data_IF_723242047397
#
_entry.id   IF_723242047397
#
_cell.length_a   1.000
_cell.length_b   1.000
_cell.length_c   1.000
_cell.angle_alpha   90.00
_cell.angle_beta   90.00
_cell.angle_gamma   90.00
#
_symmetry.space_group_name_H-M   'P 1'
#
loop_
_entity.id
_entity.type
_entity.pdbx_description
1 polymer ?
#
# COMPACT_ATOMS: atom_id res chain seq x y z
N UNK A 1 -23.76 3.43 21.93
CA UNK A 1 -24.73 1.62 21.65
C UNK A 1 -23.30 0.81 21.95
N UNK A 2 -23.16 -0.46 23.13
CA UNK A 2 -22.28 -1.09 23.32
C UNK A 2 -22.59 -2.14 22.84
N UNK A 3 -23.77 -2.61 21.82
CA UNK A 3 -23.73 -3.71 21.77
C UNK A 3 -22.84 -4.32 20.47
N UNK A 4 -23.11 -5.70 20.33
CA UNK A 4 -22.35 -6.43 18.99
C UNK A 4 -23.12 -5.81 17.99
N UNK A 5 -22.49 -5.77 16.86
CA UNK A 5 -23.43 -5.41 15.35
C UNK A 5 -23.70 -6.99 14.60
N UNK A 6 -24.95 -6.72 14.32
CA UNK A 6 -25.56 -7.38 13.69
C UNK A 6 -24.75 -7.61 11.69
N UNK A 7 -25.15 -8.94 11.17
CA UNK A 7 -24.76 -8.97 10.33
C UNK A 7 -24.85 -7.65 9.06
N UNK A 8 -26.29 -7.24 9.35
CA UNK A 8 -27.44 -6.36 8.48
C UNK A 8 -26.33 -4.75 9.02
N UNK A 9 -25.76 -5.10 10.24
CA UNK A 9 -25.42 -3.45 10.83
C UNK A 9 -23.82 -3.47 9.45
N UNK A 10 -23.04 -4.62 9.53
CA UNK A 10 -21.68 -4.44 8.66
C UNK A 10 -21.87 -3.97 7.11
N UNK A 11 -22.99 -5.00 6.59
CA UNK A 11 -23.33 -4.46 5.00
C UNK A 11 -24.01 -3.20 5.26
N UNK A 12 -24.84 -2.44 5.80
CA UNK A 12 -24.78 -1.16 6.05
C UNK A 12 -24.42 -0.15 5.87
N UNK A 13 -22.89 -0.56 6.78
CA UNK A 13 -21.32 0.38 7.36
C UNK A 13 -21.01 0.12 5.74
N UNK A 14 -20.62 -1.09 5.62
CA UNK A 14 -20.03 -1.28 4.39
C UNK A 14 -20.82 -0.63 3.37
N UNK A 15 -21.40 -0.87 2.78
CA UNK A 15 -22.89 0.27 1.71
C UNK A 15 -22.48 1.51 1.67
N UNK A 16 -22.97 2.51 3.10
CA UNK A 16 -22.60 3.78 2.95
C UNK A 16 -20.73 3.81 3.13
N UNK A 17 -20.19 3.69 3.23
CA UNK A 17 -18.65 3.73 2.88
C UNK A 17 -18.26 3.39 1.39
N UNK A 18 -18.95 2.39 0.18
CA UNK A 18 -18.88 2.36 -0.56
C UNK A 18 -19.51 3.85 -1.62
N UNK A 19 -20.70 4.14 -1.07
CA UNK A 19 -21.64 4.67 -1.59
C UNK A 19 -20.93 6.56 -1.67
N UNK A 20 -19.97 6.37 -0.12
CA UNK A 20 -19.30 7.69 0.16
C UNK A 20 -18.15 8.06 -0.49
N UNK A 21 -17.32 6.81 -1.18
CA UNK A 21 -16.25 6.77 -1.77
C UNK A 21 -16.42 6.13 -3.77
N UNK A 22 -17.65 5.81 -3.78
CA UNK A 22 -17.95 6.06 -4.87
C UNK A 22 -17.24 6.11 -6.34
N UNK A 23 -16.90 7.55 -6.59
CA UNK A 23 -15.81 8.16 -7.07
C UNK A 23 -14.93 7.51 -7.05
N UNK A 24 -14.25 6.95 -6.69
CA UNK A 24 -12.77 6.23 -6.44
C UNK A 24 -13.09 5.01 -6.44
N UNK A 25 -14.13 4.02 -6.05
CA UNK A 25 -14.66 2.90 -6.70
C UNK A 25 -14.18 2.30 -8.47
N UNK A 26 -14.68 3.38 -8.41
CA UNK A 26 -14.78 3.19 -10.45
C UNK A 26 -13.77 4.04 -10.84
N UNK A 27 -12.32 4.49 -9.71
CA UNK A 27 -11.31 4.95 -10.56
C UNK A 27 -10.40 4.44 -11.35
N UNK A 28 -9.32 4.88 -11.84
CA UNK A 28 -8.53 4.11 -13.44
C UNK A 28 -8.07 2.71 -12.83
N UNK A 29 -8.01 1.69 -13.65
CA UNK A 29 -7.44 0.71 -12.64
C UNK A 29 -7.38 -0.19 -14.17
N UNK A 30 -6.25 -1.33 -14.14
CA UNK A 30 -5.86 -2.15 -14.94
C UNK A 30 -7.36 -2.84 -15.72
N UNK A 31 -7.29 -2.38 -17.37
CA UNK A 31 -8.53 -3.10 -17.65
C UNK A 31 -8.90 -4.37 -17.34
N UNK A 32 -10.03 -4.88 -17.75
CA UNK A 32 -11.01 -6.36 -18.06
C UNK A 32 -10.89 -7.24 -16.57
N UNK A 33 -10.65 -6.66 -15.12
CA UNK A 33 -10.56 -7.39 -14.09
C UNK A 33 -11.57 -6.72 -13.28
N UNK A 34 -12.66 -7.13 -12.55
CA UNK A 34 -13.07 -6.69 -11.05
C UNK A 34 -12.14 -6.77 -9.87
N UNK A 35 -12.76 -5.54 -9.38
CA UNK A 35 -12.39 -5.16 -8.12
C UNK A 35 -13.06 -5.54 -6.66
N UNK A 36 -12.88 -6.55 -5.45
CA UNK A 36 -13.47 -6.75 -4.32
C UNK A 36 -12.59 -6.65 -3.40
N UNK A 37 -13.12 -6.17 -2.06
CA UNK A 37 -12.54 -6.66 -0.63
C UNK A 37 -12.94 -8.02 -0.14
N UNK A 38 -13.69 -8.60 -0.91
CA UNK A 38 -13.97 -9.70 -0.73
C UNK A 38 -12.53 -11.03 -1.31
N UNK A 39 -11.97 -11.62 -0.62
CA UNK A 39 -10.70 -12.21 -1.34
C UNK A 39 -10.93 -14.00 -1.24
N UNK A 40 -12.01 -14.40 -0.44
CA UNK A 40 -12.71 -15.68 -0.19
C UNK A 40 -14.76 -15.40 -0.63
N UNK A 41 -14.54 -15.90 -2.03
CA UNK A 41 -16.12 -16.25 -1.99
C UNK A 41 -16.39 -17.30 -0.82
N UNK A 42 -18.22 -16.76 -0.38
CA UNK A 42 -18.47 -17.89 0.77
C UNK A 42 -18.75 -19.48 0.39
N UNK A 43 -18.57 -20.40 0.91
CA UNK A 43 -18.91 -21.98 1.34
C UNK A 43 -17.66 -21.88 -0.08
N UNK A 44 -16.45 -22.64 0.06
CA UNK A 44 -15.59 -23.54 -0.59
C UNK A 44 -14.86 -23.06 -1.59
N UNK A 45 -14.88 -21.90 -2.22
CA UNK A 45 -13.97 -20.97 -3.18
C UNK A 45 -12.71 -21.83 -2.82
N UNK A 46 -12.08 -22.43 -3.45
CA UNK A 46 -10.79 -22.44 -3.70
C UNK A 46 -9.97 -21.11 -3.64
N UNK A 47 -8.51 -20.77 -2.44
CA UNK A 47 -7.82 -20.17 -2.28
C UNK A 47 -7.23 -20.03 -4.28
N UNK A 48 -7.02 -18.65 -4.62
CA UNK A 48 -6.42 -18.15 -5.59
C UNK A 48 -5.43 -18.79 -6.00
N UNK A 49 -5.36 -20.08 -6.69
CA UNK A 49 -4.12 -20.89 -6.16
C UNK A 49 -2.66 -19.97 -7.89
N UNK A 50 -2.00 -19.59 -7.46
CA UNK A 50 -1.06 -20.19 -8.00
C UNK A 50 -0.49 -21.63 -8.06
N UNK A 51 0.14 -21.98 -8.85
CA UNK A 51 0.62 -23.35 -8.71
C UNK A 51 1.25 -23.49 -7.40
N UNK A 52 1.16 -24.31 -6.78
CA UNK A 52 1.52 -24.75 -5.44
C UNK A 52 1.09 -25.70 -4.71
N UNK A 53 1.10 -27.09 -5.59
CA UNK A 53 1.13 -28.60 -5.38
C UNK A 53 1.29 -28.75 -3.99
N UNK A 54 2.93 -28.35 -3.72
CA UNK A 54 3.73 -28.76 -2.89
C UNK A 54 3.81 -27.81 -1.99
N UNK A 55 3.56 -26.78 -1.37
CA UNK A 55 3.39 -26.22 -0.28
C UNK A 55 2.21 -26.66 1.11
N UNK A 56 3.04 -26.34 2.01
CA UNK A 56 1.97 -26.51 3.51
C UNK A 56 0.71 -25.94 3.61
N UNK A 57 -0.44 -25.81 4.55
CA UNK A 57 -1.49 -24.84 4.16
C UNK A 57 -0.91 -23.37 5.05
N UNK A 58 -0.16 -23.86 5.45
CA UNK A 58 0.64 -22.52 6.24
C UNK A 58 1.37 -21.67 5.13
N UNK A 59 2.02 -22.26 4.59
CA UNK A 59 2.22 -21.79 3.18
C UNK A 59 1.68 -20.93 2.27
N UNK A 60 0.37 -21.75 1.99
CA UNK A 60 -0.68 -21.73 0.94
C UNK A 60 -1.07 -20.59 1.35
N UNK A 61 -1.29 -20.52 2.43
CA UNK A 61 -2.15 -18.89 3.37
C UNK A 61 -1.11 -18.04 3.34
N UNK A 62 0.01 -17.71 3.31
CA UNK A 62 1.13 -16.85 2.95
C UNK A 62 1.38 -16.47 1.77
N UNK A 63 1.39 -17.21 0.82
CA UNK A 63 2.07 -17.46 -0.69
C UNK A 63 0.76 -17.05 -1.94
N UNK A 64 -0.44 -17.54 -1.44
CA UNK A 64 -1.69 -17.49 -2.36
C UNK A 64 -2.68 -16.88 -2.07
N UNK A 65 -2.42 -15.52 -1.22
CA UNK A 65 -3.24 -14.88 -1.06
C UNK A 65 -2.73 -13.43 -0.39
N UNK A 66 -3.90 -12.94 0.34
CA UNK A 66 -3.02 -11.72 1.12
C UNK A 66 -2.55 -12.02 2.63
N UNK A 67 -2.15 -13.21 2.66
CA UNK A 67 -1.79 -13.62 4.22
C UNK A 67 -2.69 -13.79 4.86
N UNK A 68 -3.84 -13.99 5.16
CA UNK A 68 -4.56 -14.29 5.81
C UNK A 68 -5.89 -15.24 5.42
N UNK A 69 -6.32 -15.85 6.28
CA UNK A 69 -7.56 -17.29 6.09
C UNK A 69 -8.96 -16.60 5.69
N UNK A 70 -9.62 -17.05 5.28
CA UNK A 70 -11.20 -16.74 5.20
C UNK A 70 -11.42 -15.93 6.39
N UNK A 71 -11.15 -16.51 7.56
CA UNK A 71 -11.73 -16.43 8.97
C UNK A 71 -10.91 -15.16 9.38
N UNK A 72 -9.88 -14.74 9.58
CA UNK A 72 -8.73 -13.58 9.57
C UNK A 72 -8.84 -12.42 8.91
N UNK A 73 -9.65 -12.67 7.24
CA UNK A 73 -10.10 -11.22 6.82
C UNK A 73 -11.57 -11.22 7.20
N UNK A 74 -12.26 -12.21 7.08
CA UNK A 74 -13.52 -11.48 7.41
C UNK A 74 -13.48 -10.90 9.04
N UNK A 75 -13.21 -10.95 9.77
CA UNK A 75 -12.51 -10.66 11.19
C UNK A 75 -11.96 -9.61 11.10
N UNK A 76 -11.16 -9.22 10.34
CA UNK A 76 -10.26 -8.26 10.16
C UNK A 76 -11.52 -6.99 9.15
N UNK A 77 -11.87 -7.47 8.19
CA UNK A 77 -12.54 -6.48 7.94
C UNK A 77 -13.96 -5.99 8.73
N UNK A 78 -14.77 -6.72 9.49
CA UNK A 78 -15.69 -6.52 10.30
C UNK A 78 -15.17 -5.58 11.55
N UNK A 79 -13.86 -5.98 12.09
CA UNK A 79 -13.30 -4.95 13.05
C UNK A 79 -12.74 -3.27 12.12
N UNK A 80 -12.83 -3.46 11.12
CA UNK A 80 -12.67 -2.24 10.29
C UNK A 80 -13.68 -1.16 10.27
N UNK A 81 -14.39 -2.51 9.94
CA UNK A 81 -15.91 -1.51 10.10
C UNK A 81 -16.70 -1.25 11.33
N UNK A 82 -16.45 -1.68 12.57
CA UNK A 82 -16.99 -1.44 13.93
C UNK A 82 -16.04 -0.13 13.73
N UNK A 83 -15.01 0.35 13.75
CA UNK A 83 -13.88 1.00 14.16
C UNK A 83 -14.61 1.97 13.26
N UNK A 84 -15.17 2.18 12.19
CA UNK A 84 -15.10 3.40 11.37
C UNK A 84 -16.79 3.81 12.16
N UNK A 85 -17.92 2.37 12.65
CA UNK A 85 -18.78 2.73 13.03
C UNK A 85 -18.68 3.71 14.54
N UNK A 86 -18.16 3.06 15.03
CA UNK A 86 -17.81 3.22 16.59
C UNK A 86 -17.30 4.40 16.69
N UNK A 87 -15.93 5.00 16.17
CA UNK A 87 -15.18 5.58 16.52
C UNK A 87 -15.05 6.39 15.29
N UNK A 88 -15.77 6.41 14.24
CA UNK A 88 -15.49 7.54 13.33
C UNK A 88 -14.72 7.01 11.88
N UNK A 89 -14.28 6.38 12.23
CA UNK A 89 -12.70 6.19 11.13
C UNK A 89 -11.50 5.06 11.39
N UNK A 90 -10.67 5.25 10.76
CA UNK A 90 -9.32 4.45 10.93
C UNK A 90 -8.29 5.53 10.80
N UNK A 91 -6.99 4.70 11.02
CA UNK A 91 -5.56 5.86 10.84
C UNK A 91 -5.09 4.86 9.81
N UNK A 92 -4.35 5.88 9.20
CA UNK A 92 -3.60 5.37 8.26
C UNK A 92 -1.96 5.51 8.53
N UNK A 93 -0.83 4.66 8.00
CA UNK A 93 0.48 5.46 8.18
C UNK A 93 0.85 6.61 7.52
N UNK A 94 1.57 7.39 8.14
CA UNK A 94 1.54 8.82 7.85
C UNK A 94 2.54 8.91 6.57
N UNK A 95 3.71 8.10 6.84
CA UNK A 95 4.73 7.36 5.95
C UNK A 95 4.15 5.84 5.15
N UNK A 96 4.93 5.60 4.30
CA UNK A 96 5.25 4.17 3.34
C UNK A 96 5.59 3.66 5.03
N UNK A 97 5.30 2.43 4.65
CA UNK A 97 6.43 1.02 5.94
C UNK A 97 7.97 1.60 5.28
N UNK A 98 8.67 1.61 6.31
CA UNK A 98 10.37 1.40 5.85
C UNK A 98 10.89 0.44 7.41
N UNK A 99 11.51 0.15 6.45
CA UNK A 99 12.60 -0.86 7.29
C UNK A 99 13.09 -0.45 8.56
N UNK A 100 13.11 -1.04 9.96
CA UNK A 100 13.26 -0.71 11.63
C UNK A 100 14.61 -0.18 11.55
N UNK A 101 15.75 0.84 12.10
CA UNK A 101 16.59 0.93 12.44
C UNK A 101 16.88 1.63 11.41
N UNK A 102 18.70 2.31 12.12
CA UNK A 102 19.43 3.06 11.13
C UNK A 102 20.26 2.07 10.16
N UNK A 103 19.80 1.60 8.77
CA UNK A 103 20.58 0.90 7.72
C UNK A 103 21.77 2.26 7.70
N UNK A 104 22.60 2.10 8.19
CA UNK A 104 23.99 3.10 8.25
C UNK A 104 25.17 2.12 7.13
N UNK A 105 24.64 1.04 6.73
CA UNK A 105 25.71 0.50 5.40
C UNK A 105 24.48 -0.11 4.17
N UNK A 106 24.24 0.94 3.30
CA UNK A 106 22.87 1.58 2.38
C UNK A 106 23.14 0.74 1.59
N UNK A 107 24.27 -0.27 1.53
CA UNK A 107 24.61 -1.55 0.57
C UNK A 107 23.85 -2.63 0.57
N UNK A 108 23.36 -2.83 2.37
CA UNK A 108 22.27 -3.66 2.78
C UNK A 108 20.88 -3.57 2.64
N UNK A 109 20.28 -2.13 2.41
CA UNK A 109 19.13 -2.34 1.63
C UNK A 109 18.85 -2.95 0.83
N UNK A 110 17.32 -3.88 1.33
CA UNK A 110 16.83 -5.20 0.32
C UNK A 110 16.90 -5.02 -1.43
N UNK A 111 18.27 -5.26 -1.81
CA UNK A 111 18.43 -5.32 -3.38
C UNK A 111 17.46 -6.03 -4.05
N UNK A 112 16.55 -6.83 -3.33
CA UNK A 112 15.65 -8.32 -4.07
C UNK A 112 14.65 -8.42 -3.01
N UNK A 113 14.01 -9.69 -3.68
CA UNK A 113 13.07 -10.10 -2.32
C UNK A 113 13.68 -11.07 -1.86
N UNK A 114 13.75 -10.66 -0.17
CA UNK A 114 14.14 -12.14 0.97
C UNK A 114 12.95 -12.41 1.69
N UNK A 115 12.81 -13.59 1.92
CA UNK A 115 11.51 -14.06 2.33
C UNK A 115 11.25 -13.34 3.83
N UNK A 116 10.37 -12.74 4.37
CA UNK A 116 10.02 -12.20 5.68
C UNK A 116 9.62 -13.24 6.61
N UNK A 117 10.62 -13.28 7.81
CA UNK A 117 10.14 -14.21 8.79
C UNK A 117 10.02 -13.29 10.22
N UNK A 118 9.33 -13.87 10.31
CA UNK A 118 8.85 -12.99 12.05
C UNK A 118 9.49 -13.15 13.01
N UNK A 119 9.99 -12.46 13.16
CA UNK A 119 11.15 -12.27 14.37
C UNK A 119 12.25 -12.70 13.96
N UNK A 120 12.70 -12.50 12.64
CA UNK A 120 14.28 -12.53 12.35
C UNK A 120 14.10 -11.55 11.33
N UNK A 121 13.31 -11.14 10.41
CA UNK A 121 13.53 -10.31 9.50
C UNK A 121 13.42 -8.47 10.26
N UNK A 122 13.98 -7.55 9.95
CA UNK A 122 13.60 -6.25 10.07
C UNK A 122 11.95 -6.03 10.58
N UNK A 123 11.71 -5.52 11.61
CA UNK A 123 10.24 -4.81 11.36
C UNK A 123 10.11 -3.64 10.35
N UNK A 124 8.54 -3.68 10.61
CA UNK A 124 7.97 -2.52 9.65
C UNK A 124 7.69 -1.61 10.50
N UNK A 125 8.18 -0.12 9.87
CA UNK A 125 7.70 0.92 10.97
C UNK A 125 7.53 2.03 10.15
N UNK A 126 6.65 3.18 10.77
CA UNK A 126 6.06 4.15 9.76
C UNK A 126 6.69 5.40 10.23
N UNK A 127 8.24 5.95 9.48
CA UNK A 127 8.94 6.90 10.06
C UNK A 127 9.06 7.56 9.20
N UNK A 128 10.05 9.07 9.23
CA UNK A 128 10.32 9.89 8.39
C UNK A 128 11.54 9.18 8.10
N UNK A 129 12.26 9.43 7.17
CA UNK A 129 13.53 9.03 6.25
C UNK A 129 13.79 7.33 6.44
N UNK A 130 13.08 6.92 6.78
CA UNK A 130 13.60 5.17 6.56
C UNK A 130 13.57 4.83 5.11
N UNK A 131 13.69 3.51 5.10
CA UNK A 131 14.50 3.06 4.12
C UNK A 131 12.79 2.20 3.60
N UNK A 132 12.10 2.35 2.40
CA UNK A 132 10.83 1.70 2.50
C UNK A 132 11.27 0.03 2.22
N UNK A 133 10.14 0.06 2.82
CA UNK A 133 10.33 -1.81 3.09
C UNK A 133 9.16 -2.49 1.88
N UNK A 134 10.08 -2.55 0.91
CA UNK A 134 9.60 -3.12 -0.53
C UNK A 134 10.63 -4.39 -1.15
N UNK A 135 10.52 -4.99 -2.01
CA UNK A 135 10.45 -6.17 -2.40
C UNK A 135 9.97 -7.02 -1.53
N UNK A 136 8.54 -7.08 -1.38
CA UNK A 136 7.88 -7.90 0.11
C UNK A 136 6.66 -8.37 -1.13
N UNK A 137 6.45 -9.74 -1.23
CA UNK A 137 4.71 -10.25 -1.41
C UNK A 137 3.53 -9.53 -0.58
N UNK A 138 2.18 -9.81 -1.16
CA UNK A 138 1.28 -9.45 -0.59
C UNK A 138 1.30 -9.71 0.56
N UNK A 139 0.82 -11.26 0.69
CA UNK A 139 1.14 -12.11 2.20
C UNK A 139 1.70 -11.41 3.16
N UNK A 140 3.75 -11.38 2.76
CA UNK A 140 4.22 -10.87 3.81
C UNK A 140 4.29 -9.12 3.84
N UNK A 141 3.82 -8.63 2.80
CA UNK A 141 3.79 -6.69 3.90
C UNK A 141 2.15 -7.12 4.41
N UNK A 142 1.04 -7.60 4.65
CA UNK A 142 -0.06 -7.78 5.42
C UNK A 142 0.84 -8.55 7.16
N UNK A 143 1.55 -9.70 7.15
CA UNK A 143 2.42 -10.01 8.02
C UNK A 143 3.08 -8.78 8.57
N UNK A 144 3.99 -8.00 7.78
CA UNK A 144 4.89 -6.56 8.50
C UNK A 144 3.61 -5.66 8.91
N UNK A 145 2.47 -5.66 8.44
CA UNK A 145 1.81 -4.98 8.88
C UNK A 145 1.13 -5.26 10.26
N UNK A 146 0.64 -6.03 10.43
CA UNK A 146 0.14 -6.93 11.94
C UNK A 146 0.99 -6.70 12.74
N UNK A 147 2.28 -6.73 12.50
CA UNK A 147 3.30 -6.43 13.48
C UNK A 147 3.64 -5.19 13.98
N UNK A 148 2.95 -4.42 13.37
CA UNK A 148 2.97 -3.29 14.13
C UNK A 148 2.03 -2.62 15.10
N UNK A 149 1.23 -3.27 15.56
CA UNK A 149 0.10 -3.48 16.26
C UNK A 149 0.74 -3.64 17.93
N UNK A 150 0.88 -2.43 18.77
CA UNK A 150 1.24 -2.66 19.91
C UNK A 150 0.92 -3.07 21.18
N UNK A 151 -0.54 -2.93 20.84
CA UNK A 151 -1.53 -3.96 21.91
C UNK A 151 -2.60 -4.50 21.44
N UNK A 152 -3.68 -5.58 21.81
CA UNK A 152 -4.88 -5.72 21.83
C UNK A 152 -5.93 -5.12 21.41
N UNK A 153 -5.62 -4.33 21.91
CA UNK A 153 -6.65 -2.84 21.45
C UNK A 153 -6.94 -2.39 20.34
N UNK A 154 -5.79 -2.84 19.11
CA UNK A 154 -5.90 -2.17 18.12
C UNK A 154 -5.59 -3.13 17.14
N UNK A 155 -6.01 -3.23 16.03
CA UNK A 155 -5.60 -4.26 14.83
C UNK A 155 -5.02 -3.19 13.72
N UNK A 156 -3.47 -3.62 13.53
CA UNK A 156 -2.89 -3.07 12.44
C UNK A 156 -3.17 -4.31 11.11
N UNK A 157 -2.81 -3.70 9.90
CA UNK A 157 -3.31 -4.33 8.66
C UNK A 157 -2.92 -3.34 7.37
N UNK A 158 -3.11 -4.22 6.49
CA UNK A 158 -2.94 -3.40 4.65
C UNK A 158 -4.40 -3.01 5.07
N UNK A 159 -4.47 -1.73 3.72
CA UNK A 159 -5.53 -1.22 3.72
C UNK A 159 -6.47 -1.83 3.01
N UNK A 160 -7.53 -2.39 3.14
CA UNK A 160 -9.09 -2.67 2.12
C UNK A 160 -8.55 -1.78 1.15
N UNK A 161 -9.24 -1.85 -0.29
CA UNK A 161 -9.49 -0.88 -1.36
C UNK A 161 -10.59 -0.12 -1.24
N UNK A 162 -11.81 -0.26 -0.24
CA UNK A 162 -12.54 0.64 0.43
C UNK A 162 -11.58 1.90 1.45
N UNK A 163 -11.12 1.42 1.97
CA UNK A 163 -9.95 2.08 3.08
C UNK A 163 -9.19 3.21 2.33
N UNK A 164 -8.71 2.85 0.97
CA UNK A 164 -7.72 3.35 0.10
C UNK A 164 -8.75 4.30 -0.33
N UNK A 165 -9.87 4.03 -0.96
CA UNK A 165 -10.80 4.83 -2.06
C UNK A 165 -11.83 6.37 -0.70
N UNK A 166 -11.61 5.55 0.65
CA UNK A 166 -11.91 7.21 1.56
C UNK A 166 -10.88 7.23 1.72
N UNK A 167 -9.06 7.79 1.41
CA UNK A 167 -8.24 8.12 1.89
C UNK A 167 -8.56 9.42 0.59
N UNK A 168 -8.86 8.61 -0.66
CA UNK A 168 -8.75 9.37 -1.80
C UNK A 168 -10.25 10.65 -1.67
N UNK A 169 -11.15 10.02 -1.09
CA UNK A 169 -12.21 10.93 -1.00
C UNK A 169 -11.96 11.90 0.72
N UNK A 170 -11.30 11.49 1.43
CA UNK A 170 -10.88 12.78 2.32
C UNK A 170 -9.58 13.90 1.72
N UNK A 171 -8.97 13.44 1.04
CA UNK A 171 -7.72 14.22 0.76
C UNK A 171 -8.74 15.04 -0.58
N UNK A 172 -9.92 14.95 -1.36
CA UNK A 172 -10.59 15.44 -2.05
C UNK A 172 -11.67 16.71 -1.15
N UNK A 173 -12.15 16.17 0.18
CA UNK A 173 -13.12 16.86 0.85
C UNK A 173 -12.12 17.74 1.68
N UNK A 174 -10.90 17.21 2.37
CA UNK A 174 -9.83 18.17 3.06
C UNK A 174 -8.92 18.30 3.06
N UNK A 175 -8.14 17.34 1.86
CA UNK A 175 -6.74 18.31 1.56
C UNK A 175 -6.73 18.72 0.17
N UNK A 176 -7.94 19.22 -0.26
CA UNK A 176 -7.86 20.56 -1.13
C UNK A 176 -7.46 20.12 -2.52
N UNK A 177 -7.21 18.54 -2.66
CA UNK A 177 -7.00 18.05 -4.11
C UNK A 177 -8.59 17.72 -4.83
N UNK A 178 -8.78 18.20 -6.33
CA UNK A 178 -9.60 17.94 -6.97
C UNK A 178 -9.65 16.59 -7.27
N UNK A 179 -11.03 15.88 -7.86
CA UNK A 179 -11.14 14.53 -8.36
C UNK A 179 -9.90 14.15 -9.74
N UNK A 180 -10.00 15.41 -10.41
CA UNK A 180 -8.63 14.96 -11.73
C UNK A 180 -7.41 14.91 -11.02
N UNK A 181 -6.78 15.89 -10.00
CA UNK A 181 -5.98 15.69 -8.74
C UNK A 181 -5.49 14.19 -8.42
N UNK A 182 -6.95 13.43 -8.41
CA UNK A 182 -6.56 12.23 -7.66
C UNK A 182 -6.99 10.81 -8.79
N UNK A 183 -7.83 11.00 -9.77
CA UNK A 183 -7.88 10.04 -10.52
C UNK A 183 -7.26 10.46 -12.13
N UNK A 184 -7.19 11.66 -12.25
CA UNK A 184 -6.68 11.83 -13.99
C UNK A 184 -4.81 11.68 -13.98
N UNK A 185 -4.51 12.86 -13.00
CA UNK A 185 -3.04 13.15 -12.83
C UNK A 185 -3.09 13.81 -11.63
N UNK A 186 -1.78 12.55 -10.89
CA UNK A 186 -1.17 12.87 -9.71
C UNK A 186 -0.18 13.79 -9.75
N UNK A 187 0.62 14.06 -10.60
CA UNK A 187 2.02 14.44 -10.99
C UNK A 187 2.66 15.60 -10.15
N UNK A 188 1.63 16.38 -9.85
CA UNK A 188 1.59 17.59 -9.44
C UNK A 188 1.62 17.35 -7.80
N UNK A 189 1.94 16.03 -7.15
CA UNK A 189 1.86 15.97 -5.90
C UNK A 189 2.55 15.07 -5.28
N UNK A 190 2.94 14.28 -6.13
CA UNK A 190 3.13 12.44 -5.92
C UNK A 190 4.48 12.49 -6.60
N UNK A 191 5.52 11.72 -5.99
CA UNK A 191 6.63 11.15 -6.47
C UNK A 191 6.78 10.28 -8.22
N UNK A 192 6.19 10.50 -8.86
CA UNK A 192 6.31 10.40 -10.32
C UNK A 192 7.30 10.42 -11.24
N UNK A 193 7.69 10.10 -12.01
CA UNK A 193 8.73 10.04 -13.38
C UNK A 193 8.31 11.31 -13.90
N UNK A 194 7.27 12.04 -13.88
CA UNK A 194 6.98 13.16 -14.44
C UNK A 194 6.95 14.39 -13.69
N UNK A 195 7.34 14.03 -12.34
CA UNK A 195 7.14 15.49 -11.49
C UNK A 195 8.52 15.90 -11.26
N UNK A 196 8.69 16.82 -11.17
CA UNK A 196 9.85 17.74 -10.53
C UNK A 196 9.88 18.21 -9.18
N UNK A 197 11.24 17.28 -8.42
CA UNK A 197 10.77 17.79 -6.80
C UNK A 197 12.14 18.08 -6.56
N UNK A 198 11.66 19.70 -6.25
CA UNK A 198 13.16 20.57 -5.85
C UNK A 198 13.83 20.57 -4.53
N UNK A 199 14.93 20.91 -4.12
CA UNK A 199 15.82 21.13 -2.70
C UNK A 199 15.16 20.05 -1.67
N UNK A 200 15.15 18.68 -1.85
CA UNK A 200 15.43 18.00 -1.11
C UNK A 200 16.56 18.23 -0.54
N UNK A 201 16.75 18.32 0.50
CA UNK A 201 17.98 18.80 1.80
C UNK A 201 18.70 17.80 2.66
N UNK A 202 17.76 16.43 2.56
CA UNK A 202 18.59 15.49 3.54
C UNK A 202 17.12 13.82 3.24
N UNK A 203 17.75 13.20 3.49
CA UNK A 203 17.28 11.98 3.66
C UNK A 203 18.29 11.13 2.51
N UNK A 204 17.35 10.08 1.88
CA UNK A 204 17.94 9.24 1.02
C UNK A 204 17.46 8.46 -0.53
N UNK A 205 17.86 8.10 -1.45
CA UNK A 205 17.47 8.34 -2.81
C UNK A 205 18.25 6.75 -3.55
N UNK A 206 17.48 6.35 -4.32
CA UNK A 206 17.83 5.24 -5.20
C UNK A 206 16.70 4.98 -6.19
N UNK A 207 17.90 4.60 -7.58
CA UNK A 207 17.05 5.09 -8.58
C UNK A 207 16.41 3.63 -8.96
N UNK A 208 15.58 3.91 -9.47
CA UNK A 208 14.81 2.57 -9.56
C UNK A 208 14.87 2.24 -11.60
N UNK A 209 15.22 1.38 -12.16
CA UNK A 209 15.76 0.77 -13.02
C UNK A 209 14.37 0.01 -14.12
N UNK A 210 14.02 0.38 -14.95
CA UNK A 210 12.55 0.22 -15.19
C UNK A 210 12.80 -1.10 -15.92
N UNK A 211 13.92 -1.33 -16.53
CA UNK A 211 13.93 -2.81 -16.92
C UNK A 211 14.24 -4.06 -16.46
N UNK A 212 14.56 -3.94 -15.17
CA UNK A 212 14.55 -4.98 -14.35
C UNK A 212 13.72 -4.82 -12.92
N UNK A 213 13.42 -3.81 -12.62
CA UNK A 213 12.49 -3.28 -11.71
C UNK A 213 13.10 -3.71 -10.13
N UNK A 214 14.63 -3.05 -10.46
CA UNK A 214 15.61 -3.21 -9.56
C UNK A 214 15.92 -2.07 -8.84
N UNK A 215 16.32 -1.65 -7.67
CA UNK A 215 16.68 -0.41 -7.12
C UNK A 215 18.41 -0.32 -7.70
N UNK A 216 18.74 0.70 -7.65
CA UNK A 216 20.39 0.78 -7.44
C UNK A 216 20.60 1.20 -6.14
N UNK A 217 22.22 1.23 -5.78
CA UNK A 217 22.53 1.91 -4.59
C UNK A 217 22.19 2.53 -3.86
N UNK A 218 21.19 2.85 -2.53
CA UNK A 218 20.89 4.17 -1.98
C UNK A 218 22.09 5.21 -1.63
N UNK A 219 21.58 5.98 -2.26
CA UNK A 219 23.06 7.33 -2.10
C UNK A 219 22.11 8.09 -0.78
N UNK A 220 23.24 8.51 -0.04
CA UNK A 220 22.69 10.05 1.03
C UNK A 220 22.65 11.21 0.31
N UNK A 221 21.29 11.88 0.80
CA UNK A 221 21.32 13.13 -0.12
C UNK A 221 22.27 14.27 1.34
N UNK A 222 23.77 15.36 0.61
CA UNK A 222 24.44 15.72 1.34
C UNK A 222 24.30 17.21 1.26
N UNK A 223 23.82 17.41 -0.07
CA UNK A 223 23.49 18.51 -0.91
C UNK A 223 22.19 19.00 -1.29
N UNK A 224 21.49 19.65 -1.64
CA UNK A 224 20.44 19.91 -2.10
C UNK A 224 20.20 19.12 -3.59
N UNK A 225 19.14 18.25 -3.08
CA UNK A 225 19.07 17.02 -4.85
C UNK A 225 17.42 17.83 -5.20
N UNK A 226 18.14 17.53 -6.53
CA UNK A 226 16.66 17.73 -7.24
C UNK A 226 16.24 16.48 -8.05
N UNK A 227 14.69 15.89 -8.04
CA UNK A 227 14.58 14.72 -8.75
C UNK A 227 13.80 15.71 -10.26
N UNK A 228 14.57 15.25 -10.97
CA UNK A 228 14.00 15.85 -12.45
C UNK A 228 12.84 14.80 -13.04
N UNK A 229 12.25 15.96 -13.97
CA UNK A 229 10.79 15.14 -14.52
C UNK A 229 11.16 14.25 -15.69
N UNK A 230 12.75 13.58 -16.41
CA UNK A 230 13.12 13.21 -17.30
C UNK A 230 14.85 12.50 -16.68
N UNK A 231 14.77 11.57 -17.75
CA UNK A 231 16.28 10.89 -17.79
C UNK A 231 16.32 9.57 -16.20
N UNK A 232 17.31 9.78 -15.88
CA UNK A 232 17.55 8.64 -14.87
C UNK A 232 17.11 9.04 -13.28
N UNK A 233 17.53 10.14 -13.07
CA UNK A 233 16.90 10.78 -11.87
C UNK A 233 15.43 10.98 -12.02
N UNK A 234 14.71 10.81 -12.72
CA UNK A 234 13.31 10.66 -12.80
C UNK A 234 12.69 9.70 -11.98
N UNK A 235 13.10 9.02 -11.66
CA UNK A 235 12.61 7.25 -11.29
C UNK A 235 13.48 7.51 -9.77
N UNK A 236 14.00 8.50 -9.19
CA UNK A 236 14.10 8.32 -8.02
C UNK A 236 13.52 8.27 -6.49
N UNK A 237 13.61 6.58 -6.25
CA UNK A 237 12.44 6.30 -4.84
C UNK A 237 13.36 7.12 -3.93
N UNK A 238 12.53 7.90 -3.27
CA UNK A 238 12.99 8.78 -2.21
C UNK A 238 12.67 8.05 -1.01
N UNK A 239 13.30 7.56 0.24
CA UNK A 239 13.08 7.25 1.72
C UNK A 239 12.46 7.86 1.91
N UNK A 240 10.95 7.52 3.05
CA UNK A 240 9.97 7.82 3.34
C UNK A 240 9.96 9.37 3.66
N UNK A 241 8.97 9.94 3.85
CA UNK A 241 8.42 11.19 4.25
C UNK A 241 9.64 12.28 4.29
N UNK A 242 10.69 12.39 3.23
CA UNK A 242 11.31 13.57 2.93
C UNK A 242 11.07 14.55 2.25
N UNK A 243 10.12 14.42 1.03
CA UNK A 243 9.58 15.42 0.81
C UNK A 243 8.10 16.01 0.73
N UNK A 244 8.36 17.46 1.58
CA UNK A 244 6.85 17.89 1.36
C UNK A 244 5.93 18.39 0.14
N UNK A 245 6.99 18.07 -1.04
CA UNK A 245 5.97 18.50 -2.13
C UNK A 245 4.86 17.06 -2.25
N UNK A 246 5.32 15.97 -1.71
CA UNK A 246 4.31 15.02 -1.61
C UNK A 246 3.65 14.64 -0.56
N UNK A 247 3.36 15.61 0.64
CA UNK A 247 2.68 15.96 1.74
C UNK A 247 1.31 16.30 1.60
N UNK A 248 0.22 15.50 1.55
CA UNK A 248 -1.37 15.77 1.51
C UNK A 248 -2.25 15.63 3.15
N UNK A 249 -2.74 16.52 3.81
CA UNK A 249 -2.97 16.54 5.04
C UNK A 249 -2.36 15.82 5.85
N UNK A 250 -0.56 15.85 6.27
CA UNK A 250 -0.01 15.21 6.88
C UNK A 250 0.22 13.71 6.54
N UNK A 251 0.14 13.38 5.33
CA UNK A 251 0.14 12.27 4.48
C UNK A 251 1.25 12.40 3.48
N UNK A 252 1.95 11.69 3.41
CA UNK A 252 3.13 11.61 2.26
C UNK A 252 3.13 10.71 1.26
N UNK A 253 3.60 10.97 0.57
CA UNK A 253 3.67 9.68 -0.86
C UNK A 253 2.90 9.14 -1.11
N UNK A 254 1.49 9.11 -0.59
CA UNK A 254 0.24 8.03 -1.21
C UNK A 254 -0.26 8.56 -2.57
N UNK A 255 0.51 9.33 -3.39
CA UNK A 255 0.52 9.00 -4.16
C UNK A 255 1.87 8.63 -5.02
N UNK A 256 2.32 7.63 -5.57
CA UNK A 256 3.67 7.17 -6.04
C UNK A 256 4.58 7.23 -4.69
N UNK A 257 6.09 7.38 -5.13
CA UNK A 257 6.81 7.05 -5.03
C UNK A 257 6.94 5.03 -4.64
N UNK A 258 6.72 4.14 -3.46
CA UNK A 258 6.12 3.00 -4.20
C UNK A 258 4.31 3.00 -4.03
N UNK A 259 4.11 1.89 -5.18
CA UNK A 259 2.85 1.07 -5.31
C UNK A 259 2.76 0.80 -4.13
N UNK A 260 1.60 0.64 -3.58
CA UNK A 260 1.38 0.16 -2.00
C UNK A 260 0.37 -1.03 -2.33
N UNK A 261 1.00 -2.49 -1.62
CA UNK A 261 0.05 -3.70 -1.34
C UNK A 261 -1.35 -3.62 -0.56
N UNK A 262 -2.52 -3.40 -1.22
CA UNK A 262 -3.78 -3.74 -0.17
C UNK A 262 -4.49 -5.29 -0.28
N UNK A 263 -5.61 -5.28 0.80
CA UNK A 263 -6.01 -6.28 0.88
C UNK A 263 -7.17 -6.27 -0.24
N UNK A 264 -7.32 -5.17 -0.91
CA UNK A 264 -8.44 -5.53 -2.41
C UNK A 264 -8.26 -6.63 -3.15
N UNK A 265 -8.79 -7.34 -3.86
CA UNK A 265 -8.65 -8.47 -5.17
C UNK A 265 -8.89 -7.86 -6.60
N UNK A 266 -8.34 -8.37 -7.26
CA UNK A 266 -8.50 -8.42 -8.94
C UNK A 266 -9.32 -9.84 -8.66
N UNK A 267 -10.21 -9.84 -10.09
CA UNK A 267 -10.85 -10.98 -10.13
C UNK A 267 -10.21 -11.46 -11.43
N UNK A 268 -8.54 -11.42 -11.74
CA UNK A 268 -7.56 -12.32 -12.23
C UNK A 268 -7.26 -13.13 -11.61
N UNK A 269 -7.19 -15.01 -11.86
CA UNK A 269 -7.13 -15.79 -11.18
C UNK A 269 -5.22 -15.58 -11.14
N UNK A 270 -4.80 -15.26 -11.81
CA UNK A 270 -3.29 -15.45 -11.85
C UNK A 270 -2.81 -13.97 -11.31
N UNK A 271 -3.64 -12.99 -11.36
CA UNK A 271 -2.86 -11.70 -10.87
C UNK A 271 -4.07 -10.91 -9.69
N UNK A 272 -4.34 -11.93 -8.43
CA UNK A 272 -5.24 -11.57 -7.88
C UNK A 272 -5.00 -10.36 -6.60
N UNK A 273 -3.24 -9.98 -6.52
CA UNK A 273 -3.09 -9.02 -5.41
C UNK A 273 -2.90 -7.18 -5.84
N UNK A 274 -3.60 -6.80 -5.68
CA UNK A 274 -3.75 -5.24 -5.96
C UNK A 274 -3.01 -4.38 -4.86
N UNK A 275 -2.63 -3.74 -5.82
CA UNK A 275 -1.53 -2.79 -5.20
C UNK A 275 -2.07 -1.35 -6.11
N UNK A 276 -1.96 -0.10 -5.01
CA UNK A 276 -2.55 0.74 -5.76
C UNK A 276 -1.16 2.03 -5.57
N UNK A 277 -2.08 3.17 -6.18
CA UNK A 277 -1.21 4.90 -6.42
C UNK A 277 0.02 5.13 -7.33
N UNK A 278 0.19 3.86 -7.78
CA UNK A 278 1.57 3.68 -8.52
C UNK A 278 3.42 4.14 -7.72
N UNK A 279 4.13 4.00 -8.94
CA UNK A 279 5.24 4.59 -7.73
C UNK A 279 6.49 5.29 -8.94
N UNK A 280 7.07 5.46 -8.10
CA UNK A 280 8.19 6.62 -8.61
C UNK A 280 8.81 6.29 -10.25
N UNK A 281 8.58 5.14 -10.92
CA UNK A 281 8.78 4.86 -12.19
C UNK A 281 7.66 5.20 -13.26
N UNK A 282 6.53 5.47 -13.08
CA UNK A 282 5.14 5.66 -13.51
C UNK A 282 5.16 7.26 -13.61
N UNK A 283 4.18 7.19 -14.49
CA UNK A 283 3.56 9.06 -14.47
C UNK A 283 2.11 8.68 -13.95
N UNK A 284 2.01 9.97 -13.36
CA UNK A 284 1.29 10.33 -12.86
C UNK A 284 -0.78 10.64 -13.43
N UNK A 285 -0.26 10.54 -14.62
CA UNK A 285 -1.48 10.60 -15.68
C UNK A 285 -1.91 8.83 -16.04
N UNK A 286 -0.91 8.31 -15.98
CA UNK A 286 -1.18 6.38 -16.28
C UNK A 286 -1.51 6.19 -15.30
N UNK A 287 -0.91 6.12 -13.92
CA UNK A 287 -1.20 5.53 -12.23
C UNK A 287 -1.33 6.56 -11.29
N UNK A 288 -2.38 7.35 -11.38
CA UNK A 288 -2.82 8.44 -10.60
C UNK A 288 -3.14 7.69 -9.12
N UNK A 289 -3.04 8.37 -8.04
CA UNK A 289 -3.19 8.48 -6.57
C UNK A 289 -4.43 7.11 -6.42
N UNK A 290 -6.04 7.25 -7.29
CA UNK A 290 -6.56 6.34 -6.98
C UNK A 290 -6.17 4.80 -8.09
N UNK A 291 -5.30 4.46 -8.43
CA UNK A 291 -5.26 3.48 -9.73
C UNK A 291 -4.83 2.21 -8.94
N UNK A 292 -5.32 1.22 -9.74
CA UNK A 292 -5.46 0.31 -9.08
C UNK A 292 -4.86 -0.73 -9.97
N UNK A 293 -3.65 -1.59 -9.59
CA UNK A 293 -3.01 -2.36 -10.20
C UNK A 293 -2.95 -3.58 -9.33
N UNK A 294 -2.62 -4.80 -10.88
CA UNK A 294 -2.72 -6.15 -10.40
C UNK A 294 -1.45 -7.09 -10.30
N UNK A 295 -1.36 -7.58 -9.73
CA UNK A 295 0.20 -8.40 -9.54
C UNK A 295 -0.29 -10.07 -8.80
N UNK A 296 1.03 -10.88 -9.47
CA UNK A 296 0.48 -12.22 -8.66
C UNK A 296 1.20 -12.33 -6.93
N UNK A 297 0.33 -13.36 -7.00
CA UNK A 297 0.61 -13.25 -5.20
C UNK A 297 2.12 -13.30 -5.02
N UNK A 298 3.36 -14.06 -5.46
CA UNK A 298 4.81 -14.10 -5.91
C UNK A 298 5.45 -13.10 -6.10
N UNK A 299 4.67 -11.91 -6.38
CA UNK A 299 5.13 -10.76 -7.29
C UNK A 299 5.72 -9.66 -5.83
N UNK A 300 7.27 -9.36 -6.58
CA UNK A 300 7.70 -8.34 -5.79
C UNK A 300 8.87 -7.40 -6.61
N UNK A 301 9.34 -6.59 -6.27
CA UNK A 301 10.03 -5.51 -6.70
C UNK A 301 10.21 -4.35 -6.25
N UNK A 302 11.57 -3.69 -6.47
CA UNK A 302 11.63 -2.38 -5.82
C UNK A 302 10.69 -0.72 -5.93
N UNK A 303 9.72 -1.10 -6.70
CA UNK A 303 8.66 -0.08 -6.52
C UNK A 303 7.01 -0.36 -6.11
N UNK A 304 7.11 -1.42 -5.53
CA UNK A 304 6.53 -1.90 -4.52
C UNK A 304 6.53 -2.63 -2.81
N UNK A 305 5.73 -1.47 -2.27
CA UNK A 305 5.65 -1.73 -0.70
C UNK A 305 4.71 -1.59 0.43
N UNK A 306 4.39 -1.00 1.47
CA UNK A 306 4.02 -1.57 2.66
C UNK A 306 3.04 -0.01 3.08
N UNK A 307 1.92 0.16 3.21
CA UNK A 307 1.19 1.67 4.06
C UNK A 307 0.07 0.41 5.14
N UNK A 308 0.72 0.82 6.55
CA UNK A 308 -0.03 0.38 7.08
C UNK A 308 -1.34 0.87 7.54
N UNK A 309 -2.65 0.19 7.77
CA UNK A 309 -3.73 1.11 8.43
C UNK A 309 -3.92 0.33 9.87
N UNK A 310 -4.24 1.03 10.74
CA UNK A 310 -4.67 1.09 12.51
C UNK A 310 -6.06 0.98 12.48
N UNK A 311 -7.00 0.15 13.37
CA UNK A 311 -8.35 0.26 13.67
C UNK A 311 -8.45 -0.03 15.37
N UNK A 312 -9.57 0.72 15.94
CA UNK A 312 -9.72 0.33 17.60
C UNK A 312 -10.72 -1.35 17.11
N UNK A 313 -10.60 -2.04 18.12
CA UNK A 313 -10.86 -3.72 18.33
C UNK A 313 -12.46 -3.34 18.87
#
# INVERSE_FOLDING_TARGET
>A
TTGELTDQNYEDIKNKMISYAQTYREGAKDQECNWTDEWYAKDGDELVTASTSNLTETHKALTNGCGLTYDEYKTAYQKMLKSVYTYGGFWIGRYEAGIEGSITDLTKARPSHTTVTIGSSPKAISQKDAIPYNYVYCSEAQVLSKEMTPNSNYTSSLMFGIQWDLVCKYLEVKGGLSVPDIKEDSSSWGNYSNAKIENITSGKYAILDIRQFKLGTWTKITNAFTKSDSGDNSRALLSTGISEYTKKMNIYNFASNEGEWTLEKASDTDNACANRGGDCSTTGSVYPASFRGRNDTTYSDGGIGVRPTLYVN
#
